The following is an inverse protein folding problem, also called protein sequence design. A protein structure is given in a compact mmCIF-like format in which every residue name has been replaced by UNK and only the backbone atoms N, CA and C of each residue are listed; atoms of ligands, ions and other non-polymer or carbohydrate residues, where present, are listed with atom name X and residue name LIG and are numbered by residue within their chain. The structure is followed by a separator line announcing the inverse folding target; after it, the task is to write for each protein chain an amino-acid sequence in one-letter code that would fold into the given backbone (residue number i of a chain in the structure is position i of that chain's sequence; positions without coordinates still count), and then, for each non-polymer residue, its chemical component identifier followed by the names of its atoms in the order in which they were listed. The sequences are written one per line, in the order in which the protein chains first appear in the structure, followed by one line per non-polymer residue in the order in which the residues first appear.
data_IF_229302781932
#
_entry.id   IF_229302781932
#
_cell.length_a   1.000
_cell.length_b   1.000
_cell.length_c   1.000
_cell.angle_alpha   90.00
_cell.angle_beta   90.00
_cell.angle_gamma   90.00
#
_symmetry.space_group_name_H-M   'P 1'
#
loop_
_entity.id
_entity.type
_entity.pdbx_description
1 polymer ?
2 non-polymer ?
3 non-polymer ?
4 water ?
#
# COMPACT_ATOMS: atom_id res chain seq x y z
N UNK A 1 -18.79 16.60 8.85
CA UNK A 1 -17.69 17.59 8.73
C UNK A 1 -16.41 16.89 8.23
N UNK A 2 -15.63 17.62 7.42
CA UNK A 2 -14.46 17.08 6.72
C UNK A 2 -13.27 16.79 7.63
N UNK A 3 -12.52 15.74 7.27
CA UNK A 3 -11.24 15.43 7.90
C UNK A 3 -10.25 16.55 7.60
N UNK A 4 -9.74 17.18 8.66
CA UNK A 4 -8.88 18.35 8.51
C UNK A 4 -7.53 18.02 7.87
N UNK A 5 -6.83 17.02 8.43
CA UNK A 5 -5.50 16.65 7.96
C UNK A 5 -4.46 17.71 8.25
N UNK A 6 -4.78 18.57 9.23
CA UNK A 6 -3.98 19.73 9.58
C UNK A 6 -2.98 19.49 10.73
N UNK A 7 -3.14 18.37 11.41
CA UNK A 7 -2.26 18.04 12.54
C UNK A 7 -1.10 17.16 12.10
N UNK A 8 -0.10 17.05 12.97
CA UNK A 8 1.10 16.26 12.70
C UNK A 8 0.95 14.80 13.09
N UNK A 9 1.88 13.98 12.64
CA UNK A 9 1.96 12.57 13.07
C UNK A 9 2.30 12.44 14.56
N UNK A 10 1.56 11.59 15.26
CA UNK A 10 1.83 11.31 16.68
C UNK A 10 3.26 10.84 16.93
N UNK A 11 3.88 11.28 18.05
CA UNK A 11 5.12 10.66 18.48
C UNK A 11 4.86 9.21 18.86
N UNK A 12 5.76 8.32 18.44
CA UNK A 12 5.62 6.89 18.71
C UNK A 12 6.96 6.25 19.12
N UNK A 13 6.89 5.12 19.81
CA UNK A 13 8.08 4.35 20.17
C UNK A 13 8.13 2.99 19.48
N UNK A 14 6.98 2.50 19.01
CA UNK A 14 6.90 1.18 18.41
C UNK A 14 5.50 0.91 17.88
N UNK A 15 5.24 -0.35 17.55
CA UNK A 15 4.01 -0.74 16.86
C UNK A 15 3.28 -1.85 17.62
N UNK A 16 2.03 -1.58 17.95
CA UNK A 16 1.16 -2.54 18.64
C UNK A 16 0.27 -3.26 17.64
N UNK A 17 0.15 -4.59 17.77
CA UNK A 17 -0.69 -5.39 16.84
C UNK A 17 -2.14 -4.92 16.87
N UNK A 18 -2.73 -4.80 15.69
CA UNK A 18 -4.06 -4.20 15.52
C UNK A 18 -5.09 -5.21 15.01
N UNK A 19 -4.74 -5.93 13.93
CA UNK A 19 -5.65 -6.90 13.34
C UNK A 19 -4.92 -8.07 12.68
N UNK A 20 -5.64 -9.18 12.55
CA UNK A 20 -5.19 -10.34 11.80
C UNK A 20 -6.44 -11.07 11.33
N UNK A 21 -6.60 -11.20 10.01
CA UNK A 21 -7.82 -11.77 9.45
C UNK A 21 -7.84 -13.30 9.36
N UNK A 22 -6.67 -13.94 9.38
CA UNK A 22 -6.56 -15.41 9.26
C UNK A 22 -7.28 -15.97 8.01
N UNK A 23 -7.36 -15.16 6.96
CA UNK A 23 -8.21 -15.42 5.80
C UNK A 23 -7.97 -16.75 5.12
N UNK A 24 -6.72 -17.09 4.87
CA UNK A 24 -6.41 -18.28 4.09
C UNK A 24 -6.66 -19.55 4.90
N UNK A 25 -6.33 -19.50 6.19
CA UNK A 25 -6.64 -20.56 7.14
C UNK A 25 -8.14 -20.83 7.17
N UNK A 26 -8.93 -19.77 7.26
CA UNK A 26 -10.40 -19.89 7.28
C UNK A 26 -10.95 -20.37 5.92
N UNK A 27 -10.38 -19.85 4.84
CA UNK A 27 -10.81 -20.19 3.47
C UNK A 27 -10.56 -21.62 3.04
N UNK A 28 -9.85 -22.37 3.88
CA UNK A 28 -9.69 -23.80 3.69
C UNK A 28 -11.07 -24.51 3.77
N UNK A 29 -11.96 -23.97 4.61
CA UNK A 29 -13.31 -24.48 4.72
C UNK A 29 -14.37 -23.40 4.44
N UNK A 30 -14.13 -22.17 4.93
CA UNK A 30 -15.10 -21.10 4.79
C UNK A 30 -15.18 -20.60 3.37
N UNK A 31 -16.27 -19.92 3.04
CA UNK A 31 -16.41 -19.27 1.73
C UNK A 31 -15.68 -17.93 1.76
N UNK A 32 -14.42 -17.97 1.37
CA UNK A 32 -13.55 -16.79 1.44
C UNK A 32 -13.01 -16.47 0.04
N UNK A 33 -13.05 -15.19 -0.32
CA UNK A 33 -12.50 -14.73 -1.59
C UNK A 33 -11.01 -14.98 -1.73
N UNK A 34 -10.61 -15.37 -2.95
CA UNK A 34 -9.23 -15.25 -3.38
C UNK A 34 -8.99 -13.77 -3.68
N UNK A 35 -7.99 -13.20 -3.03
CA UNK A 35 -7.69 -11.79 -3.14
C UNK A 35 -6.19 -11.57 -3.26
N UNK A 36 -5.81 -10.40 -3.72
CA UNK A 36 -4.50 -9.85 -3.45
C UNK A 36 -4.61 -8.34 -3.31
N UNK A 37 -3.47 -7.69 -3.11
CA UNK A 37 -3.42 -6.23 -2.95
C UNK A 37 -4.44 -5.69 -1.93
N UNK A 38 -4.44 -6.24 -0.69
CA UNK A 38 -5.40 -5.70 0.27
C UNK A 38 -4.85 -4.41 0.85
N UNK A 39 -5.70 -3.60 1.47
CA UNK A 39 -5.25 -2.39 2.16
C UNK A 39 -6.30 -1.88 3.13
N UNK A 40 -5.88 -1.11 4.13
CA UNK A 40 -6.80 -0.61 5.13
C UNK A 40 -6.96 0.90 4.97
N UNK A 41 -8.19 1.37 5.17
CA UNK A 41 -8.50 2.80 5.18
C UNK A 41 -9.60 3.08 6.21
N UNK A 42 -9.45 4.18 6.94
CA UNK A 42 -10.42 4.54 7.98
C UNK A 42 -11.20 5.82 7.68
N UNK A 43 -12.40 5.93 8.25
CA UNK A 43 -13.18 7.16 8.15
C UNK A 43 -13.12 7.89 9.49
N UNK A 44 -14.19 8.59 9.83
CA UNK A 44 -14.31 9.22 11.14
C UNK A 44 -15.05 8.28 12.09
N UNK A 45 -15.55 7.18 11.55
CA UNK A 45 -16.42 6.26 12.28
C UNK A 45 -15.96 4.79 12.30
N UNK A 46 -15.32 4.35 11.22
CA UNK A 46 -14.91 2.95 11.09
C UNK A 46 -13.56 2.78 10.38
N UNK A 47 -13.04 1.56 10.38
CA UNK A 47 -11.92 1.17 9.53
C UNK A 47 -12.32 -0.03 8.70
N UNK A 48 -12.01 0.02 7.41
CA UNK A 48 -12.34 -1.07 6.50
C UNK A 48 -11.10 -1.61 5.81
N UNK A 49 -11.11 -2.91 5.54
CA UNK A 49 -10.12 -3.50 4.67
C UNK A 49 -10.70 -3.52 3.26
N UNK A 50 -9.96 -2.95 2.32
CA UNK A 50 -10.30 -3.04 0.89
C UNK A 50 -9.40 -4.10 0.27
N UNK A 51 -9.87 -4.74 -0.80
CA UNK A 51 -9.11 -5.82 -1.45
C UNK A 51 -9.57 -6.02 -2.88
N UNK A 52 -8.69 -6.61 -3.68
CA UNK A 52 -9.01 -6.98 -5.06
C UNK A 52 -9.25 -8.47 -5.15
N UNK A 53 -10.51 -8.83 -5.35
CA UNK A 53 -10.85 -10.22 -5.49
C UNK A 53 -10.44 -10.69 -6.88
N UNK A 54 -10.48 -12.01 -7.06
CA UNK A 54 -10.30 -12.62 -8.37
C UNK A 54 -11.66 -13.18 -8.82
N UNK A 55 -12.72 -12.76 -8.14
CA UNK A 55 -14.09 -13.22 -8.40
C UNK A 55 -14.20 -14.72 -8.26
N UNK A 56 -13.60 -15.25 -7.19
CA UNK A 56 -13.47 -16.68 -6.97
C UNK A 56 -13.20 -16.96 -5.51
N UNK A 57 -13.67 -18.11 -5.04
CA UNK A 57 -13.43 -18.51 -3.67
C UNK A 57 -12.21 -19.41 -3.54
N UNK A 58 -11.56 -19.36 -2.38
CA UNK A 58 -10.49 -20.28 -2.05
C UNK A 58 -10.96 -21.73 -2.08
N UNK A 59 -10.06 -22.63 -2.48
CA UNK A 59 -10.33 -24.06 -2.57
C UNK A 59 -11.44 -24.42 -3.57
N UNK A 60 -11.59 -23.60 -4.61
CA UNK A 60 -12.55 -23.84 -5.69
C UNK A 60 -11.83 -23.73 -7.02
N UNK A 61 -12.31 -24.45 -8.04
CA UNK A 61 -11.66 -24.52 -9.36
C UNK A 61 -11.44 -23.17 -10.03
N UNK A 62 -12.27 -22.18 -9.73
CA UNK A 62 -12.12 -20.83 -10.30
C UNK A 62 -10.94 -20.02 -9.72
N UNK A 63 -10.29 -20.56 -8.68
CA UNK A 63 -9.07 -19.96 -8.15
C UNK A 63 -7.83 -20.34 -8.98
N UNK A 64 -8.03 -21.23 -9.96
CA UNK A 64 -6.98 -21.63 -10.88
C UNK A 64 -6.43 -20.45 -11.70
N UNK A 65 -5.12 -20.28 -11.66
CA UNK A 65 -4.46 -19.28 -12.49
C UNK A 65 -4.49 -17.89 -11.89
N UNK A 66 -4.76 -17.81 -10.59
CA UNK A 66 -4.93 -16.50 -9.92
C UNK A 66 -3.63 -15.77 -9.58
N UNK A 67 -2.50 -16.29 -10.03
CA UNK A 67 -1.22 -15.56 -10.00
C UNK A 67 -1.26 -14.42 -11.03
N UNK A 68 -2.09 -14.60 -12.06
CA UNK A 68 -2.33 -13.61 -13.11
C UNK A 68 -2.92 -12.32 -12.51
N UNK A 69 -2.40 -11.18 -12.95
CA UNK A 69 -2.67 -9.90 -12.29
C UNK A 69 -3.97 -9.23 -12.65
N UNK A 70 -4.35 -9.27 -13.92
CA UNK A 70 -5.44 -8.44 -14.44
C UNK A 70 -6.44 -9.26 -15.25
N UNK A 71 -7.71 -9.13 -14.91
CA UNK A 71 -8.78 -9.81 -15.64
C UNK A 71 -10.09 -9.03 -15.49
N UNK A 72 -11.05 -9.24 -16.41
CA UNK A 72 -12.34 -8.58 -16.28
C UNK A 72 -13.13 -8.98 -15.04
N UNK A 73 -12.69 -10.03 -14.36
CA UNK A 73 -13.41 -10.55 -13.20
C UNK A 73 -12.98 -9.99 -11.86
N UNK A 74 -11.80 -9.38 -11.80
CA UNK A 74 -11.29 -8.74 -10.58
C UNK A 74 -12.18 -7.57 -10.14
N UNK A 75 -12.54 -7.55 -8.86
CA UNK A 75 -13.36 -6.46 -8.31
C UNK A 75 -12.79 -5.95 -6.99
N UNK A 76 -12.90 -4.64 -6.78
CA UNK A 76 -12.65 -4.02 -5.47
C UNK A 76 -13.86 -4.21 -4.55
N UNK A 77 -13.60 -4.78 -3.38
CA UNK A 77 -14.60 -4.96 -2.35
C UNK A 77 -14.03 -4.57 -0.97
N UNK A 78 -14.90 -4.40 0.02
CA UNK A 78 -14.44 -4.12 1.37
C UNK A 78 -15.23 -4.84 2.45
N UNK A 79 -14.59 -5.03 3.59
CA UNK A 79 -15.25 -5.58 4.77
C UNK A 79 -14.63 -4.95 6.01
N UNK A 80 -15.30 -5.06 7.18
CA UNK A 80 -14.68 -4.60 8.44
C UNK A 80 -13.27 -5.20 8.66
N UNK A 81 -12.36 -4.39 9.18
CA UNK A 81 -10.97 -4.83 9.42
C UNK A 81 -10.93 -6.11 10.27
N UNK A 82 -10.02 -7.02 9.94
CA UNK A 82 -9.80 -8.22 10.74
C UNK A 82 -10.74 -9.37 10.47
N UNK A 83 -11.74 -9.14 9.61
CA UNK A 83 -12.67 -10.19 9.19
C UNK A 83 -12.17 -10.83 7.90
N UNK A 84 -12.41 -12.14 7.75
CA UNK A 84 -12.08 -12.86 6.52
C UNK A 84 -12.99 -12.38 5.39
N UNK A 85 -12.39 -11.88 4.29
CA UNK A 85 -13.15 -11.41 3.12
C UNK A 85 -14.02 -12.49 2.48
N UNK A 86 -15.32 -12.40 2.72
CA UNK A 86 -16.30 -13.37 2.28
C UNK A 86 -17.39 -12.69 1.45
N UNK A 87 -18.02 -13.42 0.51
CA UNK A 87 -19.20 -12.84 -0.18
C UNK A 87 -20.38 -12.52 0.76
N UNK A 88 -20.30 -12.95 2.01
CA UNK A 88 -21.39 -12.73 2.97
C UNK A 88 -21.12 -11.61 3.98
N UNK A 89 -19.93 -11.02 3.93
CA UNK A 89 -19.61 -9.89 4.80
C UNK A 89 -18.97 -8.74 4.04
N UNK A 90 -18.86 -8.88 2.72
CA UNK A 90 -18.17 -7.93 1.87
C UNK A 90 -19.09 -7.02 1.10
N UNK A 91 -18.73 -5.73 1.07
CA UNK A 91 -19.46 -4.74 0.31
C UNK A 91 -18.78 -4.58 -1.05
N UNK A 92 -19.56 -4.56 -2.12
CA UNK A 92 -19.01 -4.33 -3.45
C UNK A 92 -18.74 -2.85 -3.65
N UNK A 93 -17.55 -2.55 -4.16
CA UNK A 93 -17.11 -1.18 -4.37
C UNK A 93 -17.02 -0.84 -5.86
N UNK A 94 -16.23 -1.62 -6.60
CA UNK A 94 -15.89 -1.26 -7.99
C UNK A 94 -15.35 -2.46 -8.76
N UNK A 95 -15.48 -2.40 -10.09
CA UNK A 95 -14.79 -3.34 -10.97
C UNK A 95 -13.39 -2.77 -11.22
N UNK A 96 -12.36 -3.55 -10.87
CA UNK A 96 -11.00 -3.04 -10.81
C UNK A 96 -9.95 -4.14 -10.71
N UNK A 97 -8.83 -3.97 -11.43
CA UNK A 97 -7.62 -4.76 -11.20
C UNK A 97 -6.48 -3.92 -10.63
N UNK A 98 -6.78 -2.66 -10.33
CA UNK A 98 -5.89 -1.76 -9.60
C UNK A 98 -6.80 -0.74 -8.94
N UNK A 99 -6.48 -0.35 -7.70
CA UNK A 99 -7.41 0.41 -6.88
C UNK A 99 -6.79 1.33 -5.84
N UNK A 100 -7.58 2.32 -5.43
CA UNK A 100 -7.30 3.15 -4.28
C UNK A 100 -8.64 3.51 -3.62
N UNK A 101 -8.60 3.91 -2.35
CA UNK A 101 -9.82 4.29 -1.63
C UNK A 101 -9.48 5.15 -0.42
N UNK A 102 -10.34 6.12 -0.13
CA UNK A 102 -10.23 6.89 1.11
C UNK A 102 -11.52 7.65 1.44
N UNK A 103 -11.61 8.13 2.67
CA UNK A 103 -12.79 8.81 3.18
C UNK A 103 -12.42 10.25 3.58
N UNK A 104 -13.19 11.21 3.07
CA UNK A 104 -12.92 12.63 3.35
C UNK A 104 -13.62 13.18 4.59
N UNK A 105 -14.28 12.30 5.34
CA UNK A 105 -15.08 12.70 6.49
C UNK A 105 -16.56 12.63 6.18
N UNK A 106 -16.92 12.80 4.91
CA UNK A 106 -18.32 12.73 4.47
C UNK A 106 -18.64 11.37 3.83
N UNK A 107 -17.92 11.02 2.75
CA UNK A 107 -18.20 9.80 2.00
C UNK A 107 -16.93 9.05 1.58
N UNK A 108 -17.10 7.77 1.26
CA UNK A 108 -16.01 7.00 0.65
C UNK A 108 -15.75 7.40 -0.79
N UNK A 109 -14.51 7.76 -1.07
CA UNK A 109 -14.04 7.83 -2.43
C UNK A 109 -13.37 6.48 -2.76
N UNK A 110 -13.74 5.88 -3.89
CA UNK A 110 -13.03 4.72 -4.43
C UNK A 110 -12.53 4.94 -5.87
N UNK A 111 -11.39 4.35 -6.18
CA UNK A 111 -10.82 4.44 -7.52
C UNK A 111 -10.59 3.02 -8.03
N UNK A 112 -11.23 2.68 -9.13
CA UNK A 112 -11.11 1.36 -9.72
C UNK A 112 -10.69 1.41 -11.17
N UNK A 113 -9.59 0.75 -11.49
CA UNK A 113 -9.09 0.70 -12.85
C UNK A 113 -9.40 -0.67 -13.43
N UNK A 114 -10.05 -0.67 -14.59
CA UNK A 114 -10.36 -1.89 -15.34
C UNK A 114 -10.18 -1.57 -16.84
N UNK A 115 -10.50 -2.52 -17.70
CA UNK A 115 -10.32 -2.30 -19.12
C UNK A 115 -9.03 -2.92 -19.63
N UNK A 116 -8.77 -2.78 -20.94
CA UNK A 116 -7.59 -3.37 -21.57
C UNK A 116 -6.29 -2.67 -21.16
N UNK A 117 -5.18 -3.40 -21.26
CA UNK A 117 -3.83 -2.90 -20.92
C UNK A 117 -3.46 -1.63 -21.67
N UNK A 118 -3.88 -1.57 -22.94
CA UNK A 118 -3.55 -0.45 -23.82
C UNK A 118 -4.57 0.70 -23.81
N UNK A 119 -5.46 0.68 -22.82
CA UNK A 119 -6.44 1.76 -22.67
C UNK A 119 -7.35 1.61 -21.46
N UNK A 120 -6.75 1.42 -20.29
CA UNK A 120 -7.51 1.26 -19.05
C UNK A 120 -8.10 2.59 -18.60
N UNK A 121 -9.23 2.51 -17.90
CA UNK A 121 -9.91 3.69 -17.36
C UNK A 121 -10.07 3.56 -15.84
N UNK A 122 -9.68 4.62 -15.13
CA UNK A 122 -9.93 4.70 -13.69
C UNK A 122 -11.35 5.23 -13.44
N UNK A 123 -12.15 4.44 -12.72
CA UNK A 123 -13.49 4.89 -12.39
C UNK A 123 -13.52 5.41 -10.95
N UNK A 124 -13.89 6.69 -10.79
CA UNK A 124 -13.94 7.31 -9.47
C UNK A 124 -15.38 7.33 -8.98
N UNK A 125 -15.57 6.84 -7.75
CA UNK A 125 -16.90 6.81 -7.12
C UNK A 125 -16.86 7.55 -5.79
N UNK A 126 -17.87 8.38 -5.58
CA UNK A 126 -18.06 9.07 -4.31
C UNK A 126 -19.37 8.58 -3.74
N UNK A 127 -19.30 7.88 -2.60
CA UNK A 127 -20.48 7.28 -1.97
C UNK A 127 -21.12 6.19 -2.85
N UNK A 128 -20.26 5.44 -3.57
CA UNK A 128 -20.72 4.39 -4.47
C UNK A 128 -21.32 4.89 -5.78
N UNK A 129 -21.22 6.20 -6.04
CA UNK A 129 -21.76 6.79 -7.26
C UNK A 129 -20.63 7.34 -8.13
N UNK A 130 -20.66 7.00 -9.41
CA UNK A 130 -19.59 7.45 -10.34
C UNK A 130 -19.61 8.95 -10.52
N UNK A 131 -18.45 9.57 -10.26
CA UNK A 131 -18.30 11.01 -10.28
C UNK A 131 -17.28 11.48 -11.33
N UNK A 132 -16.34 10.60 -11.67
CA UNK A 132 -15.36 10.93 -12.70
C UNK A 132 -14.67 9.71 -13.27
N UNK A 133 -13.86 9.96 -14.30
CA UNK A 133 -13.15 8.94 -15.03
C UNK A 133 -11.78 9.53 -15.43
N UNK A 134 -10.76 8.69 -15.39
CA UNK A 134 -9.42 9.03 -15.90
C UNK A 134 -8.97 7.96 -16.88
N UNK A 135 -8.72 8.36 -18.12
CA UNK A 135 -8.28 7.45 -19.16
C UNK A 135 -6.75 7.40 -19.24
N UNK A 136 -6.21 6.20 -19.43
CA UNK A 136 -4.80 5.98 -19.75
C UNK A 136 -4.27 6.98 -20.78
N UNK A 137 -3.16 7.64 -20.46
CA UNK A 137 -2.59 8.68 -21.33
C UNK A 137 -1.33 8.18 -22.06
N UNK A 138 -0.81 7.04 -21.62
CA UNK A 138 0.36 6.41 -22.25
C UNK A 138 0.06 5.00 -22.77
N UNK A 139 -1.20 4.59 -22.62
CA UNK A 139 -1.70 3.30 -23.13
C UNK A 139 -0.84 2.11 -22.77
N UNK A 140 -0.36 2.08 -21.53
CA UNK A 140 0.46 0.97 -21.04
C UNK A 140 0.23 0.71 -19.55
N UNK A 141 -0.85 0.00 -19.26
CA UNK A 141 -1.23 -0.40 -17.90
C UNK A 141 -1.28 0.77 -16.93
N UNK A 142 -2.32 1.59 -17.06
CA UNK A 142 -2.65 2.58 -16.04
C UNK A 142 -2.81 1.88 -14.69
N UNK A 143 -2.12 2.39 -13.68
CA UNK A 143 -2.08 1.74 -12.37
C UNK A 143 -1.97 2.77 -11.25
N UNK A 144 -2.47 2.41 -10.07
CA UNK A 144 -2.50 3.32 -8.92
C UNK A 144 -1.96 2.70 -7.62
N UNK A 145 -2.31 3.26 -6.46
CA UNK A 145 -1.60 3.03 -5.19
C UNK A 145 -1.67 1.60 -4.63
N UNK A 146 -2.82 0.94 -4.76
CA UNK A 146 -3.12 -0.28 -4.00
C UNK A 146 -3.01 -0.05 -2.48
N UNK A 147 -3.20 1.20 -2.07
CA UNK A 147 -3.42 1.57 -0.67
C UNK A 147 -4.29 2.83 -0.58
N UNK A 148 -4.49 3.35 0.62
CA UNK A 148 -5.41 4.47 0.81
C UNK A 148 -4.85 5.75 0.21
N UNK A 149 -5.73 6.56 -0.37
CA UNK A 149 -5.37 7.91 -0.77
C UNK A 149 -5.33 8.77 0.49
N UNK A 150 -4.75 9.96 0.39
CA UNK A 150 -4.65 10.86 1.52
C UNK A 150 -5.66 12.01 1.38
N UNK A 151 -6.36 12.34 2.46
CA UNK A 151 -7.28 13.49 2.44
C UNK A 151 -6.87 14.61 3.37
N UNK A 152 -6.82 15.82 2.81
CA UNK A 152 -6.62 17.05 3.58
C UNK A 152 -7.75 18.04 3.26
N UNK A 153 -8.48 18.46 4.30
CA UNK A 153 -9.45 19.57 4.19
C UNK A 153 -10.47 19.39 3.04
N UNK A 154 -11.10 18.22 2.99
CA UNK A 154 -12.12 17.95 1.97
C UNK A 154 -11.58 17.70 0.56
N UNK A 155 -10.26 17.61 0.44
CA UNK A 155 -9.63 17.24 -0.81
C UNK A 155 -8.84 15.95 -0.59
N UNK A 156 -8.97 15.02 -1.53
CA UNK A 156 -8.23 13.77 -1.48
C UNK A 156 -7.25 13.67 -2.65
N UNK A 157 -6.14 12.96 -2.42
CA UNK A 157 -5.01 12.97 -3.33
C UNK A 157 -4.51 11.57 -3.63
N UNK A 158 -4.15 11.33 -4.89
CA UNK A 158 -3.68 10.03 -5.33
C UNK A 158 -2.56 10.17 -6.37
N UNK A 159 -1.79 9.10 -6.55
CA UNK A 159 -0.78 9.01 -7.62
C UNK A 159 -1.12 7.88 -8.59
N UNK A 160 -0.95 8.16 -9.88
CA UNK A 160 -1.08 7.13 -10.91
C UNK A 160 0.13 7.08 -11.83
N UNK A 161 0.38 5.88 -12.35
CA UNK A 161 1.49 5.65 -13.26
C UNK A 161 0.98 5.01 -14.56
N UNK A 162 1.59 5.42 -15.67
CA UNK A 162 1.32 4.84 -16.98
C UNK A 162 2.62 4.73 -17.76
N UNK A 163 2.79 3.61 -18.45
CA UNK A 163 4.02 3.35 -19.21
C UNK A 163 4.71 2.06 -18.80
N UNK A 164 5.96 1.85 -19.25
CA UNK A 164 6.68 0.60 -18.97
C UNK A 164 6.99 0.42 -17.48
N UNK A 165 7.20 -0.84 -17.09
CA UNK A 165 7.58 -1.18 -15.73
C UNK A 165 9.05 -1.59 -15.63
N UNK A 166 9.78 -1.41 -16.74
CA UNK A 166 11.22 -1.65 -16.78
C UNK A 166 12.00 -0.46 -17.35
N UNK A 167 11.39 0.71 -17.29
CA UNK A 167 11.99 1.94 -17.81
C UNK A 167 11.24 3.17 -17.35
N UNK A 168 11.63 4.34 -17.87
CA UNK A 168 10.90 5.57 -17.60
C UNK A 168 9.44 5.39 -17.92
N UNK A 169 8.60 5.72 -16.95
CA UNK A 169 7.17 5.82 -17.16
C UNK A 169 6.75 7.26 -16.93
N UNK A 170 5.44 7.47 -16.87
CA UNK A 170 4.85 8.77 -16.62
C UNK A 170 4.05 8.76 -15.31
N UNK A 171 4.23 9.77 -14.48
CA UNK A 171 3.61 9.78 -13.15
C UNK A 171 2.80 11.04 -12.94
N UNK A 172 1.59 10.89 -12.41
CA UNK A 172 0.71 12.02 -12.18
C UNK A 172 0.11 12.01 -10.78
N UNK A 173 0.01 13.20 -10.18
CA UNK A 173 -0.72 13.38 -8.93
C UNK A 173 -2.07 13.97 -9.29
N UNK A 174 -3.11 13.47 -8.63
CA UNK A 174 -4.45 13.96 -8.87
C UNK A 174 -5.03 14.52 -7.58
N UNK A 175 -5.61 15.70 -7.66
CA UNK A 175 -6.37 16.26 -6.56
C UNK A 175 -7.84 16.13 -6.91
N UNK A 176 -8.59 15.50 -6.02
CA UNK A 176 -10.03 15.39 -6.24
C UNK A 176 -10.86 15.86 -5.05
N UNK A 177 -12.03 16.39 -5.37
CA UNK A 177 -12.96 16.87 -4.38
C UNK A 177 -14.33 16.30 -4.73
N UNK A 178 -14.95 15.63 -3.74
CA UNK A 178 -16.21 14.92 -3.94
C UNK A 178 -16.17 13.91 -5.10
N UNK A 179 -14.99 13.30 -5.30
CA UNK A 179 -14.79 12.29 -6.34
C UNK A 179 -14.58 12.85 -7.75
N UNK A 180 -14.37 14.15 -7.85
CA UNK A 180 -14.12 14.78 -9.14
C UNK A 180 -12.69 15.37 -9.16
N UNK A 181 -11.96 15.09 -10.24
CA UNK A 181 -10.62 15.66 -10.45
C UNK A 181 -10.70 17.18 -10.67
N UNK A 182 -10.10 17.94 -9.77
CA UNK A 182 -10.08 19.41 -9.90
C UNK A 182 -8.70 19.93 -10.33
N UNK A 183 -7.69 19.09 -10.16
CA UNK A 183 -6.33 19.43 -10.55
C UNK A 183 -5.49 18.16 -10.66
N UNK A 184 -4.53 18.17 -11.59
CA UNK A 184 -3.55 17.10 -11.73
C UNK A 184 -2.24 17.66 -12.26
N UNK A 185 -1.15 16.99 -11.94
CA UNK A 185 0.19 17.45 -12.32
C UNK A 185 1.06 16.24 -12.69
N UNK A 186 1.75 16.31 -13.82
CA UNK A 186 2.72 15.29 -14.18
C UNK A 186 4.08 15.62 -13.57
N UNK A 187 4.68 14.62 -12.93
CA UNK A 187 5.98 14.80 -12.28
C UNK A 187 7.08 14.87 -13.31
N UNK A 188 7.87 15.94 -13.25
CA UNK A 188 9.07 16.06 -14.05
C UNK A 188 10.21 15.33 -13.33
N UNK A 189 10.23 14.01 -13.48
CA UNK A 189 11.14 13.18 -12.71
C UNK A 189 11.99 12.25 -13.60
N UNK A 190 12.96 12.84 -14.33
CA UNK A 190 13.85 12.05 -15.17
C UNK A 190 14.74 11.13 -14.34
N UNK A 191 14.84 9.89 -14.76
CA UNK A 191 15.62 8.85 -14.07
C UNK A 191 14.92 8.27 -12.83
N UNK A 192 13.75 8.82 -12.47
CA UNK A 192 12.96 8.34 -11.34
C UNK A 192 11.90 7.35 -11.81
N UNK A 193 11.44 6.48 -10.91
CA UNK A 193 10.32 5.59 -11.18
C UNK A 193 9.37 5.56 -9.99
N UNK A 194 8.09 5.79 -10.24
CA UNK A 194 7.06 5.83 -9.20
C UNK A 194 5.95 4.85 -9.47
N UNK A 195 5.62 4.06 -8.45
CA UNK A 195 4.59 3.04 -8.53
C UNK A 195 4.12 2.63 -7.13
N UNK A 196 2.84 2.28 -7.02
CA UNK A 196 2.26 1.71 -5.80
C UNK A 196 2.58 2.55 -4.55
N UNK A 197 2.32 3.85 -4.68
CA UNK A 197 2.66 4.81 -3.64
C UNK A 197 1.82 4.61 -2.39
N UNK A 198 2.49 4.67 -1.25
CA UNK A 198 1.82 4.71 0.06
C UNK A 198 1.85 6.15 0.54
N UNK A 199 0.69 6.79 0.54
CA UNK A 199 0.61 8.21 0.81
C UNK A 199 -0.15 8.51 2.10
N UNK A 200 0.37 9.45 2.88
CA UNK A 200 -0.25 9.86 4.15
C UNK A 200 -0.20 11.38 4.34
N UNK A 201 -1.21 11.95 5.02
CA UNK A 201 -1.17 13.39 5.31
C UNK A 201 -0.41 13.74 6.60
N UNK A 202 0.35 14.83 6.57
CA UNK A 202 1.10 15.33 7.72
C UNK A 202 1.07 16.86 7.74
N UNK A 203 0.25 17.43 8.62
CA UNK A 203 0.10 18.89 8.76
C UNK A 203 -0.12 19.61 7.43
N UNK A 204 -1.12 19.18 6.68
CA UNK A 204 -1.51 19.84 5.43
C UNK A 204 -0.67 19.47 4.23
N UNK A 205 0.21 18.49 4.40
CA UNK A 205 1.19 18.13 3.39
C UNK A 205 1.12 16.63 3.21
N UNK A 206 1.17 16.18 1.95
CA UNK A 206 1.09 14.74 1.65
C UNK A 206 2.47 14.16 1.31
N UNK A 207 2.79 13.04 1.93
CA UNK A 207 4.05 12.34 1.66
C UNK A 207 3.77 10.93 1.14
N UNK A 208 4.35 10.61 -0.02
CA UNK A 208 4.21 9.30 -0.64
C UNK A 208 5.54 8.57 -0.68
N UNK A 209 5.54 7.32 -0.23
CA UNK A 209 6.70 6.46 -0.39
C UNK A 209 6.31 5.33 -1.34
N UNK A 210 7.09 5.16 -2.40
CA UNK A 210 6.66 4.39 -3.55
C UNK A 210 7.63 3.26 -3.90
N UNK A 211 7.39 2.64 -5.05
CA UNK A 211 8.18 1.51 -5.54
C UNK A 211 8.89 1.87 -6.85
N UNK A 212 10.22 1.83 -6.84
CA UNK A 212 11.00 1.92 -8.08
C UNK A 212 11.18 0.50 -8.62
N UNK A 213 10.39 0.16 -9.63
CA UNK A 213 10.47 -1.16 -10.27
C UNK A 213 11.61 -1.21 -11.29
N UNK A 214 12.06 -0.02 -11.70
CA UNK A 214 13.04 0.13 -12.77
C UNK A 214 14.49 -0.13 -12.35
N UNK A 215 15.06 0.70 -11.48
CA UNK A 215 16.48 0.61 -11.14
C UNK A 215 16.81 1.15 -9.76
N UNK A 216 15.93 0.90 -8.78
CA UNK A 216 16.12 1.41 -7.42
C UNK A 216 15.78 0.38 -6.36
N UNK A 217 16.75 0.08 -5.49
CA UNK A 217 16.52 -0.82 -4.36
C UNK A 217 16.26 -0.04 -3.07
N UNK A 218 16.39 1.28 -3.15
CA UNK A 218 15.84 2.19 -2.14
C UNK A 218 14.55 2.78 -2.68
N UNK A 219 13.70 3.30 -1.79
CA UNK A 219 12.40 3.81 -2.22
C UNK A 219 12.40 5.29 -2.57
N UNK A 220 11.74 5.64 -3.70
CA UNK A 220 11.50 7.02 -4.09
C UNK A 220 10.39 7.65 -3.25
N UNK A 221 10.38 8.98 -3.17
CA UNK A 221 9.32 9.70 -2.47
C UNK A 221 8.88 10.97 -3.24
N UNK A 222 7.61 11.33 -3.06
CA UNK A 222 7.07 12.65 -3.45
C UNK A 222 6.44 13.30 -2.23
N UNK A 223 6.69 14.59 -2.05
CA UNK A 223 5.94 15.37 -1.05
C UNK A 223 5.34 16.56 -1.71
N UNK A 224 4.06 16.78 -1.47
CA UNK A 224 3.37 17.81 -2.20
C UNK A 224 2.36 18.62 -1.40
N UNK A 225 2.14 19.83 -1.91
CA UNK A 225 1.08 20.70 -1.49
C UNK A 225 -0.27 20.05 -1.71
N UNK A 226 -1.62 21.35 -0.91
CA UNK A 226 -2.94 21.16 -1.49
C UNK A 226 -3.03 21.74 -2.92
N UNK A 227 -1.96 22.39 -3.36
CA UNK A 227 -1.87 22.97 -4.69
C UNK A 227 -1.13 22.09 -5.70
N UNK A 228 -0.56 20.99 -5.22
CA UNK A 228 0.22 20.08 -6.06
C UNK A 228 1.62 20.63 -6.43
N UNK A 229 2.14 21.52 -5.59
CA UNK A 229 3.55 21.91 -5.68
C UNK A 229 4.37 20.85 -4.94
N UNK A 230 5.35 20.29 -5.64
CA UNK A 230 6.01 19.07 -5.15
C UNK A 230 7.53 19.18 -5.04
N UNK A 231 8.10 18.27 -4.25
CA UNK A 231 9.52 17.95 -4.20
C UNK A 231 9.64 16.44 -4.33
N UNK A 232 10.74 15.97 -4.93
CA UNK A 232 10.97 14.54 -5.13
C UNK A 232 12.35 14.09 -4.63
N UNK A 233 12.50 12.80 -4.38
CA UNK A 233 13.79 12.25 -3.98
C UNK A 233 13.69 10.77 -3.68
N UNK A 234 14.81 10.21 -3.22
CA UNK A 234 14.86 8.84 -2.73
C UNK A 234 15.28 8.87 -1.26
N UNK A 235 14.87 7.85 -0.52
CA UNK A 235 15.29 7.70 0.87
C UNK A 235 16.77 7.33 0.89
N UNK A 236 17.54 8.10 1.66
CA UNK A 236 19.00 8.05 1.65
C UNK A 236 19.60 6.93 2.47
N UNK A 237 18.85 6.42 3.44
CA UNK A 237 19.39 5.38 4.32
C UNK A 237 20.01 4.22 3.56
N UNK A 238 21.13 3.73 4.09
CA UNK A 238 21.74 2.50 3.62
C UNK A 238 21.02 1.26 4.14
N UNK A 239 19.94 1.49 4.91
CA UNK A 239 18.97 0.44 5.24
C UNK A 239 17.94 0.43 4.12
N UNK A 240 18.21 -0.36 3.08
CA UNK A 240 17.40 -0.33 1.87
C UNK A 240 16.05 -0.99 2.11
N UNK A 241 15.00 -0.40 1.55
CA UNK A 241 13.64 -0.77 1.92
C UNK A 241 12.85 -1.56 0.88
N UNK A 242 13.37 -1.66 -0.33
CA UNK A 242 12.68 -2.43 -1.38
C UNK A 242 13.01 -3.92 -1.27
N UNK A 243 12.37 -4.72 -2.13
CA UNK A 243 12.67 -6.14 -2.30
C UNK A 243 12.46 -6.48 -3.78
N UNK A 244 13.52 -6.92 -4.49
CA UNK A 244 14.86 -7.23 -3.97
C UNK A 244 15.72 -6.00 -3.69
N UNK A 245 16.83 -6.23 -3.00
CA UNK A 245 17.74 -5.18 -2.56
C UNK A 245 19.10 -5.80 -2.23
N UNK A 246 20.18 -4.99 -2.17
CA UNK A 246 21.44 -5.53 -1.68
C UNK A 246 21.46 -5.60 -0.14
N UNK A 247 22.56 -6.07 0.44
CA UNK A 247 22.73 -5.93 1.90
C UNK A 247 22.89 -4.46 2.27
N UNK A 248 22.61 -4.14 3.53
CA UNK A 248 22.76 -2.79 4.03
C UNK A 248 24.19 -2.30 3.84
N UNK A 249 24.31 -1.06 3.37
CA UNK A 249 25.60 -0.43 3.12
C UNK A 249 25.44 1.07 2.97
N UNK A 250 26.22 1.66 2.07
CA UNK A 250 26.15 3.08 1.83
C UNK A 250 24.91 3.36 0.97
N UNK A 251 24.01 4.17 1.51
CA UNK A 251 22.81 4.55 0.79
C UNK A 251 23.15 5.22 -0.53
N UNK A 252 21.81 6.75 -1.08
CA UNK A 252 21.81 7.69 -2.18
C UNK A 252 20.50 8.46 -2.09
N UNK A 253 20.56 9.76 -2.44
CA UNK A 253 19.41 10.67 -2.28
C UNK A 253 18.88 11.18 -3.61
N UNK A 254 19.84 9.34 -4.98
CA UNK A 254 19.17 8.82 -6.15
C UNK A 254 18.90 7.33 -5.97
N UNK A 255 18.39 6.68 -7.03
CA UNK A 255 18.12 5.25 -7.00
C UNK A 255 19.41 4.44 -6.87
N UNK A 256 19.39 3.46 -5.98
CA UNK A 256 20.49 2.50 -5.83
C UNK A 256 20.22 1.38 -6.84
N UNK A 257 20.98 1.39 -7.93
CA UNK A 257 20.73 0.51 -9.07
C UNK A 257 20.99 -0.96 -8.71
N UNK A 258 22.55 -1.78 -7.32
CA UNK A 258 22.45 -3.22 -7.25
C UNK A 258 21.05 -3.66 -6.88
N UNK A 259 20.60 -4.75 -7.52
CA UNK A 259 19.33 -5.38 -7.18
C UNK A 259 18.14 -4.43 -7.28
N UNK A 260 18.24 -3.47 -8.20
CA UNK A 260 17.27 -2.36 -8.32
C UNK A 260 16.01 -2.72 -9.07
N UNK A 261 16.15 -3.54 -10.11
CA UNK A 261 14.98 -3.97 -10.91
C UNK A 261 13.96 -4.74 -10.08
N UNK A 262 12.71 -4.72 -10.56
CA UNK A 262 11.54 -5.28 -9.88
C UNK A 262 11.29 -4.49 -8.58
N UNK A 263 10.70 -5.12 -7.56
CA UNK A 263 10.41 -4.43 -6.32
C UNK A 263 9.21 -5.03 -5.63
N UNK A 264 8.75 -4.33 -4.59
CA UNK A 264 7.54 -4.70 -3.87
C UNK A 264 6.91 -3.42 -3.35
N UNK A 265 5.58 -3.39 -3.24
CA UNK A 265 4.93 -2.24 -2.61
C UNK A 265 5.34 -2.17 -1.14
N UNK A 266 5.80 -1.01 -0.72
CA UNK A 266 6.16 -0.76 0.66
C UNK A 266 5.79 0.65 1.10
N UNK A 267 6.32 1.04 2.25
CA UNK A 267 5.96 2.31 2.87
C UNK A 267 7.08 2.73 3.82
N UNK A 268 7.04 4.00 4.21
CA UNK A 268 7.91 4.54 5.23
C UNK A 268 7.26 5.80 5.81
N UNK A 269 7.54 6.05 7.09
CA UNK A 269 7.05 7.25 7.74
C UNK A 269 8.18 8.20 8.05
N UNK A 270 8.13 9.38 7.45
CA UNK A 270 9.14 10.41 7.69
C UNK A 270 8.89 11.09 9.03
N UNK A 271 9.91 11.10 9.89
CA UNK A 271 9.83 11.79 11.18
C UNK A 271 11.01 12.72 11.32
N UNK A 272 10.84 13.95 10.85
CA UNK A 272 11.94 14.91 10.75
C UNK A 272 12.88 14.39 9.69
N UNK A 273 14.15 14.28 10.03
CA UNK A 273 15.13 13.68 9.12
C UNK A 273 15.33 12.19 9.39
N UNK A 274 14.54 11.66 10.33
CA UNK A 274 14.46 10.24 10.60
C UNK A 274 13.38 9.55 9.79
N UNK A 275 13.41 8.21 9.82
CA UNK A 275 12.47 7.41 9.05
C UNK A 275 12.20 6.05 9.72
N UNK A 276 10.92 5.70 9.80
CA UNK A 276 10.48 4.34 10.11
C UNK A 276 10.32 3.59 8.80
N UNK A 277 11.12 2.55 8.62
CA UNK A 277 11.11 1.74 7.41
C UNK A 277 10.45 0.40 7.68
N UNK A 278 9.38 0.11 6.95
CA UNK A 278 8.84 -1.24 6.91
C UNK A 278 9.48 -1.92 5.72
N UNK A 279 10.03 -3.12 5.93
CA UNK A 279 10.66 -3.91 4.84
C UNK A 279 10.63 -5.39 5.16
N UNK A 280 10.82 -6.22 4.13
CA UNK A 280 10.96 -7.66 4.31
C UNK A 280 12.27 -7.97 5.02
N UNK A 281 12.39 -9.18 5.58
CA UNK A 281 13.63 -9.59 6.22
C UNK A 281 14.60 -10.14 5.18
N UNK A 282 14.07 -10.91 4.24
CA UNK A 282 14.84 -11.43 3.10
C UNK A 282 15.17 -10.31 2.12
N UNK A 283 16.33 -10.47 1.52
CA UNK A 283 16.89 -9.51 0.57
C UNK A 283 16.43 -9.81 -0.87
N UNK A 284 15.95 -11.03 -1.11
CA UNK A 284 15.60 -11.48 -2.46
C UNK A 284 14.11 -11.65 -2.66
N UNK A 285 13.47 -12.33 -1.72
CA UNK A 285 12.07 -12.68 -1.85
C UNK A 285 11.23 -12.01 -0.76
N UNK A 286 9.91 -12.09 -0.95
CA UNK A 286 8.93 -11.48 -0.08
C UNK A 286 8.72 -12.40 1.13
N UNK A 287 9.73 -12.44 1.98
CA UNK A 287 9.75 -13.27 3.19
C UNK A 287 10.08 -12.42 4.40
N UNK A 288 9.33 -12.60 5.48
CA UNK A 288 9.58 -11.87 6.71
C UNK A 288 9.13 -10.43 6.63
N UNK A 289 9.17 -9.76 7.79
CA UNK A 289 8.90 -8.34 7.87
C UNK A 289 9.42 -7.77 9.18
N UNK A 290 9.94 -6.54 9.11
CA UNK A 290 10.48 -5.84 10.28
C UNK A 290 10.22 -4.33 10.17
N UNK A 291 10.05 -3.67 11.31
CA UNK A 291 10.05 -2.21 11.38
C UNK A 291 11.42 -1.73 11.88
N UNK A 292 11.94 -0.71 11.22
CA UNK A 292 13.24 -0.16 11.58
C UNK A 292 13.12 1.36 11.77
N UNK A 293 13.57 1.82 12.93
CA UNK A 293 13.71 3.24 13.20
C UNK A 293 15.13 3.67 12.85
N UNK A 294 15.26 4.51 11.85
CA UNK A 294 16.56 5.09 11.52
C UNK A 294 16.46 6.61 11.72
N UNK A 295 16.97 7.11 12.87
CA UNK A 295 16.81 8.51 13.26
C UNK A 295 17.37 9.56 12.30
N UNK A 296 18.21 9.17 11.36
CA UNK A 296 18.74 10.12 10.37
C UNK A 296 18.56 9.66 8.91
N UNK A 297 17.75 8.61 8.71
CA UNK A 297 17.69 7.88 7.46
C UNK A 297 17.03 8.54 6.26
N UNK A 298 16.32 9.64 6.47
CA UNK A 298 15.67 10.32 5.36
C UNK A 298 16.70 11.02 4.49
N UNK A 299 17.73 11.53 5.16
CA UNK A 299 18.72 12.42 4.54
C UNK A 299 20.15 11.87 4.58
N UNK A 300 20.45 11.01 5.55
CA UNK A 300 21.79 10.46 5.70
C UNK A 300 21.97 9.06 5.12
N UNK A 301 23.17 8.81 4.63
CA UNK A 301 23.45 7.71 3.75
C UNK A 301 23.99 6.44 4.41
N UNK A 302 24.27 6.50 5.71
CA UNK A 302 24.80 5.34 6.45
C UNK A 302 23.75 4.23 6.66
N UNK A 303 24.23 3.08 7.12
CA UNK A 303 23.40 1.88 7.30
C UNK A 303 23.13 1.56 8.77
N UNK A 304 23.38 2.51 9.65
CA UNK A 304 23.11 2.30 11.06
C UNK A 304 21.70 2.78 11.43
N UNK A 305 21.12 2.11 12.42
CA UNK A 305 19.76 2.39 12.87
C UNK A 305 19.67 2.11 14.36
N UNK A 306 18.59 2.61 14.98
CA UNK A 306 18.43 2.50 16.42
C UNK A 306 17.58 1.31 16.84
N UNK A 307 16.39 1.21 16.26
CA UNK A 307 15.40 0.23 16.68
C UNK A 307 14.91 -0.59 15.50
N UNK A 308 15.04 -2.53 15.64
CA UNK A 308 14.38 -3.53 14.84
C UNK A 308 13.23 -4.06 15.66
N UNK A 309 12.03 -3.99 15.11
CA UNK A 309 10.88 -4.70 15.69
C UNK A 309 10.42 -5.76 14.70
N UNK A 310 10.55 -7.02 15.10
CA UNK A 310 10.12 -8.14 14.25
C UNK A 310 8.61 -8.15 14.10
N UNK A 311 8.14 -8.48 12.90
CA UNK A 311 6.72 -8.57 12.63
C UNK A 311 6.35 -9.92 12.00
N UNK A 312 7.17 -10.37 11.05
CA UNK A 312 7.06 -11.73 10.49
C UNK A 312 8.49 -12.27 10.32
N UNK A 313 8.71 -13.52 10.73
CA UNK A 313 10.02 -14.18 10.61
C UNK A 313 10.38 -14.53 9.15
N UNK A 314 11.69 -14.55 8.84
CA UNK A 314 12.18 -14.90 7.48
C UNK A 314 11.62 -16.21 6.94
N UNK A 315 11.26 -17.11 7.84
CA UNK A 315 10.78 -18.44 7.45
C UNK A 315 9.32 -18.39 6.99
N UNK A 316 8.71 -17.22 7.09
CA UNK A 316 7.33 -17.05 6.66
C UNK A 316 7.17 -16.00 5.57
N UNK A 317 6.20 -16.23 4.69
CA UNK A 317 5.94 -15.36 3.55
C UNK A 317 5.26 -14.06 3.96
N UNK A 318 5.72 -12.97 3.37
CA UNK A 318 5.04 -11.67 3.47
C UNK A 318 4.71 -11.23 2.03
N UNK A 319 4.66 -9.91 1.81
CA UNK A 319 4.38 -9.39 0.49
C UNK A 319 4.26 -7.90 0.54
N UNK A 320 3.20 -7.40 -0.07
CA UNK A 320 2.89 -5.97 -0.06
C UNK A 320 2.73 -5.46 1.36
N UNK A 321 3.06 -4.20 1.56
CA UNK A 321 2.76 -3.51 2.79
C UNK A 321 2.46 -2.07 2.44
N UNK A 322 1.71 -1.40 3.30
CA UNK A 322 1.30 -0.03 3.03
C UNK A 322 0.97 0.72 4.29
N UNK A 323 0.99 2.04 4.17
CA UNK A 323 0.59 2.91 5.25
C UNK A 323 -0.92 3.10 5.27
N UNK A 324 -1.46 3.20 6.47
CA UNK A 324 -2.75 3.86 6.65
C UNK A 324 -2.69 4.78 7.85
N UNK A 325 -3.68 5.65 7.96
CA UNK A 325 -3.66 6.67 8.99
C UNK A 325 -4.99 6.70 9.75
N UNK A 326 -4.95 7.10 11.01
CA UNK A 326 -6.16 7.33 11.81
C UNK A 326 -6.22 8.77 12.28
N UNK A 327 -7.21 9.50 11.77
CA UNK A 327 -7.33 10.94 12.02
C UNK A 327 -7.92 11.28 13.40
N UNK A 328 -7.56 12.45 13.95
CA UNK A 328 -8.09 12.92 15.25
C UNK A 328 -9.61 12.76 15.40
N UNK A 329 -10.38 13.03 14.35
CA UNK A 329 -11.84 12.98 14.44
C UNK A 329 -12.40 11.57 14.68
N UNK A 330 -11.60 10.55 14.39
CA UNK A 330 -11.93 9.18 14.74
C UNK A 330 -11.40 8.80 16.12
N UNK A 331 -10.17 9.21 16.43
CA UNK A 331 -9.47 8.75 17.64
C UNK A 331 -9.63 9.62 18.89
N UNK A 332 -9.89 10.92 18.69
CA UNK A 332 -9.96 11.87 19.78
C UNK A 332 -8.59 12.42 20.15
N UNK A 333 -7.54 11.85 19.56
CA UNK A 333 -6.16 12.31 19.73
C UNK A 333 -5.96 13.72 19.17
N UNK A 334 -4.84 14.34 19.53
CA UNK A 334 -4.52 15.66 18.97
C UNK A 334 -3.60 15.57 17.75
N UNK A 335 -3.36 14.34 17.29
CA UNK A 335 -2.41 14.06 16.21
C UNK A 335 -2.92 12.97 15.27
N UNK A 336 -2.33 12.89 14.09
CA UNK A 336 -2.65 11.84 13.12
C UNK A 336 -1.81 10.61 13.43
N UNK A 337 -2.46 9.46 13.64
CA UNK A 337 -1.78 8.23 14.05
C UNK A 337 -1.34 7.40 12.86
N UNK A 338 -0.03 7.06 12.79
CA UNK A 338 0.45 6.16 11.74
C UNK A 338 0.16 4.69 12.06
N UNK A 339 -0.33 3.97 11.05
CA UNK A 339 -0.50 2.54 11.10
C UNK A 339 -0.03 1.92 9.77
N UNK A 340 0.24 0.62 9.78
CA UNK A 340 0.56 -0.10 8.55
C UNK A 340 -0.07 -1.49 8.52
N UNK A 341 -0.27 -2.00 7.29
CA UNK A 341 -0.73 -3.37 7.07
C UNK A 341 0.32 -4.12 6.25
N UNK A 342 0.35 -5.44 6.39
CA UNK A 342 1.18 -6.29 5.57
C UNK A 342 0.29 -7.36 4.93
N UNK A 343 0.42 -7.51 3.61
CA UNK A 343 -0.17 -8.62 2.89
C UNK A 343 0.74 -9.85 2.98
N UNK A 344 0.19 -11.00 3.34
CA UNK A 344 0.97 -12.23 3.51
C UNK A 344 0.60 -13.19 2.40
N UNK A 345 1.39 -13.19 1.32
CA UNK A 345 1.05 -13.91 0.09
C UNK A 345 1.34 -15.40 0.20
N UNK A 346 0.41 -16.22 -0.29
CA UNK A 346 0.53 -17.68 -0.26
C UNK A 346 0.16 -18.23 -1.63
N UNK A 347 0.81 -19.33 -2.02
CA UNK A 347 0.58 -19.96 -3.31
C UNK A 347 1.62 -19.57 -4.34
N UNK A 348 1.19 -19.38 -5.59
CA UNK A 348 2.11 -19.08 -6.69
C UNK A 348 2.72 -17.68 -6.52
N UNK A 349 3.95 -17.48 -7.03
CA UNK A 349 4.81 -18.45 -7.71
C UNK A 349 5.64 -19.35 -6.79
N UNK A 350 5.77 -18.97 -5.52
CA UNK A 350 6.72 -19.61 -4.59
C UNK A 350 6.29 -20.98 -4.06
N UNK A 351 4.99 -21.23 -4.03
CA UNK A 351 4.46 -22.49 -3.55
C UNK A 351 3.62 -23.15 -4.63
N UNK A 352 3.50 -25.26 -4.32
CA UNK A 352 2.93 -25.66 -5.59
C UNK A 352 1.41 -25.75 -5.48
N UNK A 353 0.76 -24.66 -5.90
CA UNK A 353 -0.70 -24.58 -5.92
C UNK A 353 -1.11 -24.13 -7.31
N UNK A 354 -2.43 -24.09 -7.56
CA UNK A 354 -2.97 -23.57 -8.80
C UNK A 354 -3.38 -22.08 -8.62
N UNK A 355 -3.23 -21.59 -7.39
CA UNK A 355 -3.78 -20.30 -6.98
C UNK A 355 -2.77 -19.40 -6.23
N UNK A 356 -3.09 -18.11 -6.17
CA UNK A 356 -2.37 -17.16 -5.34
C UNK A 356 -3.39 -16.33 -4.55
N UNK A 357 -3.17 -16.21 -3.25
CA UNK A 357 -3.97 -15.33 -2.43
C UNK A 357 -3.13 -14.71 -1.32
N UNK A 358 -3.74 -13.82 -0.54
CA UNK A 358 -3.07 -13.22 0.60
C UNK A 358 -4.00 -13.00 1.78
N UNK A 359 -3.44 -13.09 2.98
CA UNK A 359 -4.13 -12.67 4.19
C UNK A 359 -3.51 -11.35 4.67
N UNK A 360 -4.09 -10.74 5.69
CA UNK A 360 -3.51 -9.50 6.21
C UNK A 360 -3.33 -9.48 7.72
N UNK A 361 -2.30 -8.74 8.14
CA UNK A 361 -2.07 -8.34 9.52
C UNK A 361 -1.89 -6.83 9.50
N UNK A 362 -2.13 -6.18 10.63
CA UNK A 362 -1.91 -4.74 10.74
C UNK A 362 -1.49 -4.31 12.14
N UNK A 363 -0.88 -3.14 12.19
CA UNK A 363 -0.22 -2.61 13.38
C UNK A 363 -0.41 -1.10 13.45
N UNK A 364 -0.48 -0.56 14.66
CA UNK A 364 -0.58 0.89 14.85
C UNK A 364 0.55 1.47 15.69
N UNK A 365 1.00 2.67 15.29
CA UNK A 365 2.06 3.40 15.98
C UNK A 365 1.62 3.82 17.36
N UNK A 366 2.46 3.51 18.33
CA UNK A 366 2.10 3.66 19.73
C UNK A 366 3.27 4.28 20.52
N UNK A 367 2.93 5.12 21.50
CA UNK A 367 3.94 5.74 22.34
C UNK A 367 4.07 5.05 23.71
N UNK A 368 3.72 3.78 23.76
CA UNK A 368 3.87 2.96 24.95
C UNK A 368 4.67 1.69 24.60
N UNK A 369 4.76 0.72 25.51
CA UNK A 369 5.54 -0.50 25.30
C UNK A 369 5.02 -1.37 24.16
N UNK A 370 5.93 -2.00 23.43
CA UNK A 370 5.58 -2.89 22.33
C UNK A 370 6.51 -4.09 22.37
N UNK A 371 6.29 -5.05 21.47
CA UNK A 371 7.14 -6.25 21.39
C UNK A 371 7.24 -6.78 19.96
N UNK A 372 8.42 -7.25 19.60
CA UNK A 372 8.61 -7.96 18.34
C UNK A 372 8.09 -9.38 18.48
N UNK A 373 7.62 -9.95 17.37
CA UNK A 373 7.24 -11.37 17.30
C UNK A 373 7.07 -11.75 15.85
N UNK A 374 6.44 -12.89 15.62
CA UNK A 374 6.04 -13.29 14.28
C UNK A 374 4.54 -13.56 14.28
N UNK A 375 3.82 -12.83 13.43
CA UNK A 375 2.41 -13.11 13.20
C UNK A 375 2.20 -13.52 11.73
N UNK A 376 2.62 -14.75 11.37
CA UNK A 376 2.61 -15.22 9.97
C UNK A 376 1.24 -15.72 9.51
N UNK A 377 1.11 -15.98 8.21
CA UNK A 377 -0.17 -16.38 7.62
C UNK A 377 -0.76 -17.63 8.27
N UNK A 378 0.06 -18.66 8.42
CA UNK A 378 -0.33 -19.87 9.14
C UNK A 378 -1.11 -20.93 8.40
N UNK A 379 -1.31 -20.77 7.10
CA UNK A 379 -2.03 -21.79 6.35
C UNK A 379 -1.08 -22.91 5.96
N UNK A 380 -1.58 -24.14 5.91
CA UNK A 380 -0.78 -25.23 5.42
C UNK A 380 -1.22 -25.59 4.00
N UNK A 381 -0.30 -25.40 3.06
CA UNK A 381 -0.53 -25.69 1.66
C UNK A 381 0.04 -27.09 1.33
N UNK A 382 -0.41 -27.71 0.23
CA UNK A 382 -1.45 -27.24 -0.67
C UNK A 382 -2.84 -27.50 -0.11
N UNK A 383 -3.86 -27.07 -0.84
CA UNK A 383 -5.24 -27.29 -0.45
C UNK A 383 -5.80 -28.48 -1.24
N UNK A 384 -7.00 -28.92 -0.88
CA UNK A 384 -7.73 -29.95 -1.63
C UNK A 384 -7.70 -29.66 -3.15
N UNK A 385 -7.80 -28.37 -3.49
CA UNK A 385 -7.56 -27.83 -4.85
C UNK A 385 -8.86 -27.44 -5.54
X LIG B 1 3.49 -7.81 -7.82
X LIG B 1 4.73 -7.66 -7.97
X LIG B 1 3.04 -8.53 -6.90
X LIG B 1 2.56 -7.14 -8.75
X LIG B 1 1.06 -7.24 -8.52
X LIG B 1 0.31 -6.02 -9.05
X LIG B 1 0.78 -5.61 -10.45
X LIG B 1 0.03 -4.46 -10.93
X LIG B 1 -0.82 -4.51 -11.97
X LIG B 1 -0.89 -5.46 -12.73
X LIG B 1 -1.70 -3.31 -12.14
X LIG B 1 2.27 -5.30 -10.47
X LIG B 1 3.03 -6.43 -9.79
X LIG B 1 2.75 -5.14 -11.83
X LIG B 1 3.40 -3.88 -12.10
X LIG B 1 4.79 -3.80 -11.42
X LIG B 1 3.57 -3.67 -13.59
X LIG B 1 2.26 -3.41 -14.31
X LIG B 1 5.76 -4.85 -11.91
X LIG B 1 -1.11 -6.32 -9.06
X LIG C 1 13.15 -2.02 -7.01
#
# INVERSE_FOLDING_TARGET
VKLAGNSSLCPINGWAVYSKDNSIRIGSKGDVFVIREPFISCSHLECRTFFLTQGALLNDKHSNGTVKDRSPHRTLMSCPVGEAPSPYNSRFESVAWSASACHDGTSWLTIGISGPDNGAVAVLKYNGIITDTIKSWRNNILRTQESECACVNGSCFTVMTDGPSNGQASYKIFKMEKGKVVKSVELDAPNYYYEECSCYPNAGEITCVCRDNWHGSNRPWVSFNQNLEYQIGYICSGVFGDNPRPNDGTGSCGPVSSNGAYGVKGFSFKYGNGVWIGRTKSTNSRSGFEMIWDPNGWTETDSSFSVKQDIVAITDWSGYSGSFVQHPELTGLDCIRPCFWVELIRGRPKESTIWTSGSSISFCGVNSDTVGWSWPDGAELPFTI
G39 C1 O1A O1B C2 C3 C4 C5 N5 C10 O10 C11 C6 C7 O7 C8 C9 C81 C82 C91 N4
CA CA
#
